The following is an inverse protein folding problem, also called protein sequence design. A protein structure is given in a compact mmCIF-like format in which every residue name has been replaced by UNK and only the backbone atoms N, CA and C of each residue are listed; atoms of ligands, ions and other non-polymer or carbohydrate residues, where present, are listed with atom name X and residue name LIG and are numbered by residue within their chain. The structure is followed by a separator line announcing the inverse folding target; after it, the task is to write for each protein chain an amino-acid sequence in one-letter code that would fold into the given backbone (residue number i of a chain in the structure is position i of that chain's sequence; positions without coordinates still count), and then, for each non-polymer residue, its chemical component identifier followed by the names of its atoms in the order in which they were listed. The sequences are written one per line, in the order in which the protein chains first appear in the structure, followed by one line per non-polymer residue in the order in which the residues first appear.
data_IF_778994332923
#
_entry.id   IF_778994332923
#
_cell.length_a   1.000
_cell.length_b   1.000
_cell.length_c   1.000
_cell.angle_alpha   90.00
_cell.angle_beta   90.00
_cell.angle_gamma   90.00
#
_symmetry.space_group_name_H-M   'P 1'
#
loop_
_entity.id
_entity.type
_entity.pdbx_description
1 polymer ?
#
# COMPACT_ATOMS: atom_id res chain seq x y z
N UNK A 1 -7.82 -7.21 -28.46
CA UNK A 1 -7.41 -7.73 -27.33
C UNK A 1 -6.96 -6.98 -26.37
N UNK A 2 -8.18 -6.10 -25.38
CA UNK A 2 -7.87 -5.51 -24.88
C UNK A 2 -6.96 -4.52 -24.02
N UNK A 3 -6.70 -2.92 -24.96
CA UNK A 3 -5.80 -2.15 -24.07
C UNK A 3 -6.34 -1.55 -23.02
N UNK A 4 -6.27 -2.67 -21.29
CA UNK A 4 -6.40 -2.11 -20.05
C UNK A 4 -5.85 -0.85 -19.68
N UNK A 5 -7.00 0.21 -20.80
CA UNK A 5 -6.86 1.44 -19.90
C UNK A 5 -6.87 1.81 -18.48
N UNK A 6 -5.93 2.22 -18.21
CA UNK A 6 -5.74 2.47 -16.65
C UNK A 6 -5.91 3.89 -16.53
N UNK A 7 -7.53 4.00 -16.75
CA UNK A 7 -7.60 6.00 -16.90
C UNK A 7 -7.17 6.29 -15.30
N UNK A 8 -6.49 7.37 -15.07
CA UNK A 8 -6.61 7.58 -13.72
C UNK A 8 -8.13 8.01 -12.90
N UNK A 9 -8.31 7.96 -12.05
CA UNK A 9 -9.69 8.36 -11.02
C UNK A 9 -9.69 9.67 -12.31
N UNK A 10 -10.95 10.13 -12.06
CA UNK A 10 -11.37 11.55 -12.10
C UNK A 10 -10.62 12.37 -10.69
N UNK A 11 -9.88 13.13 -11.06
CA UNK A 11 -9.33 13.80 -10.00
C UNK A 11 -10.50 14.67 -8.41
N UNK A 12 -10.83 13.78 -7.67
CA UNK A 12 -12.27 14.68 -6.82
C UNK A 12 -12.81 13.22 -6.90
N UNK A 13 -13.00 12.18 -7.26
CA UNK A 13 -13.72 10.82 -6.63
C UNK A 13 -13.05 10.35 -5.41
N UNK A 14 -13.56 9.77 -4.04
CA UNK A 14 -12.93 8.76 -3.34
C UNK A 14 -12.78 7.77 -3.94
N UNK A 15 -11.32 7.36 -3.51
CA UNK A 15 -10.71 6.11 -4.27
C UNK A 15 -11.40 4.72 -3.76
N UNK A 16 -12.40 4.49 -2.62
CA UNK A 16 -12.84 3.93 -2.03
C UNK A 16 -14.67 4.22 -1.85
N UNK A 17 -15.84 3.55 -2.07
CA UNK A 17 -17.04 4.14 -1.78
C UNK A 17 -17.63 3.57 -0.51
N UNK A 18 -16.62 3.27 0.16
CA UNK A 18 -17.11 2.56 1.87
C UNK A 18 -16.40 4.04 2.51
N UNK A 19 -16.94 4.04 3.91
CA UNK A 19 -16.16 4.38 4.45
C UNK A 19 -15.45 3.72 5.75
N UNK A 20 -14.02 3.85 5.54
CA UNK A 20 -12.91 2.89 6.23
C UNK A 20 -11.88 3.71 7.09
N UNK A 21 -11.15 3.49 7.30
CA UNK A 21 -10.00 3.92 7.64
C UNK A 21 -8.81 4.12 6.92
N UNK A 22 -8.30 4.86 7.19
CA UNK A 22 -7.10 5.53 6.10
C UNK A 22 -6.16 4.59 5.67
N UNK A 23 -5.38 3.92 6.93
CA UNK A 23 -4.83 2.77 7.16
C UNK A 23 -5.29 2.01 6.42
N UNK A 24 -6.18 0.74 6.40
CA UNK A 24 -6.86 -0.03 5.84
C UNK A 24 -7.39 0.66 4.27
N UNK A 25 -7.98 1.76 3.90
CA UNK A 25 -8.22 2.03 2.26
C UNK A 25 -6.54 2.14 1.95
N UNK A 26 -5.15 2.32 2.30
CA UNK A 26 -4.62 1.87 1.82
C UNK A 26 -3.58 0.91 1.46
N UNK A 27 -4.02 -0.09 2.15
CA UNK A 27 -4.06 -1.42 2.36
C UNK A 27 -4.67 -2.43 1.28
N UNK A 28 -6.43 -1.71 0.96
CA UNK A 28 -7.04 -2.00 -0.14
C UNK A 28 -6.83 -1.69 -1.55
N UNK A 29 -6.19 -0.37 -1.86
CA UNK A 29 -5.71 0.04 -3.48
C UNK A 29 -4.24 -0.79 -3.12
N UNK A 30 -3.23 -0.59 -2.54
CA UNK A 30 -2.13 -1.49 -2.64
C UNK A 30 -2.68 -3.20 -3.60
N UNK A 31 -3.68 -3.51 -2.53
CA UNK A 31 -3.63 -5.05 -3.26
C UNK A 31 -4.64 -4.66 -4.42
N UNK A 32 -5.48 -3.64 -4.56
CA UNK A 32 -6.30 -3.62 -6.24
C UNK A 32 -4.91 -3.77 -7.09
N UNK A 33 -3.89 -2.66 -6.83
CA UNK A 33 -2.76 -2.07 -8.09
C UNK A 33 -2.28 -3.41 -8.36
N UNK A 34 -2.30 -4.71 -7.19
CA UNK A 34 -1.38 -5.58 -7.81
C UNK A 34 -0.52 -5.87 -7.06
N UNK A 35 -0.29 -4.97 -6.01
CA UNK A 35 1.34 -5.00 -5.14
C UNK A 35 0.95 -5.82 -3.81
N UNK A 36 2.00 -6.93 -4.08
CA UNK A 36 2.52 -8.16 -3.09
C UNK A 36 3.55 -7.85 -2.20
N UNK A 37 4.01 -6.57 -2.33
CA UNK A 37 5.26 -6.54 -1.43
C UNK A 37 4.88 -5.14 -1.05
N UNK A 38 5.96 -5.03 0.26
CA UNK A 38 5.99 -3.66 0.94
C UNK A 38 7.16 -3.61 1.60
N UNK A 39 8.54 -2.60 1.41
CA UNK A 39 9.29 -2.20 2.25
C UNK A 39 8.92 -0.81 3.43
N UNK A 40 9.35 -1.16 4.43
CA UNK A 40 9.11 0.31 4.99
C UNK A 40 10.04 -0.03 6.62
N UNK A 41 9.66 1.03 7.11
CA UNK A 41 10.18 1.19 8.66
C UNK A 41 9.23 1.24 9.75
N UNK A 42 8.66 0.94 10.51
CA UNK A 42 7.33 1.58 11.82
C UNK A 42 7.73 2.51 12.65
N UNK A 43 7.05 3.83 12.26
CA UNK A 43 7.28 4.84 13.23
C UNK A 43 6.15 5.19 13.87
N UNK A 44 6.26 6.53 14.74
CA UNK A 44 4.79 6.69 15.50
C UNK A 44 3.80 7.35 14.36
N UNK A 45 3.94 7.98 13.43
CA UNK A 45 3.27 8.43 12.25
C UNK A 45 2.33 7.24 11.08
N UNK A 46 3.17 6.14 11.18
CA UNK A 46 2.96 5.08 10.21
C UNK A 46 2.24 3.82 10.63
N UNK A 47 2.01 3.64 12.46
CA UNK A 47 2.20 2.63 12.88
C UNK A 47 0.74 1.83 12.37
N UNK A 48 -0.38 2.68 12.23
CA UNK A 48 -1.52 2.22 11.75
C UNK A 48 -1.56 1.31 10.61
N UNK A 49 -0.51 2.30 9.40
CA UNK A 49 -0.72 1.74 8.32
C UNK A 49 0.05 -0.21 8.64
N UNK A 50 1.08 0.01 9.53
CA UNK A 50 2.22 -0.81 9.37
C UNK A 50 1.22 -2.14 10.60
N UNK A 51 0.56 -1.63 11.76
CA UNK A 51 -0.53 -2.48 11.87
C UNK A 51 -1.39 -3.25 10.76
N UNK A 52 -2.17 -2.74 9.91
CA UNK A 52 -2.86 -2.78 8.96
C UNK A 52 -2.20 -3.78 8.16
N UNK A 53 -0.84 -3.50 7.55
CA UNK A 53 -0.26 -4.36 6.59
C UNK A 53 0.22 -5.77 7.58
N UNK A 54 0.23 -5.64 8.46
CA UNK A 54 0.28 -6.83 10.10
C UNK A 54 -0.99 -7.87 9.64
N UNK A 55 -2.43 -7.37 9.93
CA UNK A 55 -3.24 -7.74 9.66
C UNK A 55 -3.50 -8.43 8.12
N UNK A 56 -2.74 -7.80 7.10
CA UNK A 56 -2.90 -8.30 5.70
C UNK A 56 -2.26 -9.26 5.13
N UNK A 57 -1.23 -10.00 5.67
CA UNK A 57 0.06 -10.45 5.61
C UNK A 57 -0.24 -11.53 4.48
N UNK A 58 -1.45 -12.24 4.43
CA UNK A 58 -1.71 -13.54 3.26
C UNK A 58 -2.21 -13.10 2.29
N UNK A 59 -2.07 -11.39 2.09
CA UNK A 59 -1.57 -10.90 0.34
C UNK A 59 -0.22 -10.43 0.49
N UNK A 60 -0.14 -9.31 1.44
CA UNK A 60 1.15 -8.21 0.91
C UNK A 60 2.19 -8.48 2.25
N UNK A 61 3.12 -9.09 1.57
CA UNK A 61 4.60 -9.88 2.72
C UNK A 61 5.28 -7.78 2.74
N UNK A 62 5.26 -8.10 4.07
CA UNK A 62 5.70 -6.24 4.85
C UNK A 62 7.40 -6.85 5.05
N UNK A 63 8.03 -6.21 3.90
CA UNK A 63 9.56 -6.27 4.96
C UNK A 63 10.09 -5.17 5.37
N UNK A 64 10.28 -5.38 6.95
CA UNK A 64 11.12 -4.18 8.08
C UNK A 64 12.32 -4.08 7.66
N UNK A 65 12.68 -2.62 7.39
CA UNK A 65 14.15 -2.09 7.52
C UNK A 65 14.37 -1.51 8.05
N UNK A 66 15.91 -1.54 8.77
CA UNK A 66 16.74 -0.83 9.30
C UNK A 66 17.14 0.48 9.21
N UNK A 67 17.02 1.11 7.90
CA UNK A 67 17.24 1.96 7.27
C UNK A 67 16.10 2.67 6.16
N UNK A 68 15.17 3.44 6.39
CA UNK A 68 14.48 4.11 5.21
C UNK A 68 15.40 4.24 4.03
N UNK A 69 16.33 4.57 3.33
CA UNK A 69 17.02 4.94 2.44
C UNK A 69 17.33 2.98 1.43
N UNK A 70 17.43 2.44 2.50
CA UNK A 70 17.43 1.11 2.09
C UNK A 70 16.08 0.38 1.86
N UNK A 71 14.76 0.60 2.40
CA UNK A 71 13.86 0.39 1.79
C UNK A 71 13.63 1.33 0.10
N UNK A 72 14.15 2.10 -0.08
CA UNK A 72 14.21 2.86 -1.37
C UNK A 72 14.65 1.97 -2.69
N UNK A 73 16.24 1.91 -1.91
CA UNK A 73 17.07 0.94 -3.08
C UNK A 73 16.10 -0.37 -3.19
N UNK A 74 15.47 -1.09 -1.97
CA UNK A 74 14.90 -2.42 -2.09
C UNK A 74 13.67 -2.29 -3.17
N UNK A 75 13.04 -1.03 -3.49
CA UNK A 75 11.67 -0.63 -3.64
C UNK A 75 11.98 -0.76 -5.16
N UNK A 76 13.14 -0.04 -5.65
CA UNK A 76 13.61 0.38 -6.73
C UNK A 76 14.05 -1.03 -7.56
N UNK A 77 13.83 -0.79 -9.14
CA UNK A 77 13.81 -2.34 -9.56
C UNK A 77 14.73 -1.65 -10.88
#
# INVERSE_FOLDING_TARGET
MTEDQHTPPPSGLPLLHEDVCAAEAMVRVLKQAGIDMVFGMPGGGTMQLFRALYDHQDSIRTVLVREESKAGMMAEV
#
